data_IF_090902699608
#
_entry.id   IF_090902699608
#
_cell.length_a   1.000
_cell.length_b   1.000
_cell.length_c   1.000
_cell.angle_alpha   90.00
_cell.angle_beta   90.00
_cell.angle_gamma   90.00
#
_symmetry.space_group_name_H-M   'P 1'
#
loop_
_entity.id
_entity.type
_entity.pdbx_description
1 polymer ?
#
# COMPACT_ATOMS: atom_id res chain seq x y z
N UNK A 1 4.50 5.81 -20.58
CA UNK A 1 6.11 4.88 -20.59
C UNK A 1 5.80 4.35 -18.72
N UNK A 2 4.92 5.44 -18.08
CA UNK A 2 4.95 4.49 -16.84
C UNK A 2 3.84 3.39 -16.60
N UNK A 3 2.73 3.72 -17.24
CA UNK A 3 1.71 3.08 -17.51
C UNK A 3 1.65 1.29 -17.90
N UNK A 4 2.91 1.42 -19.26
CA UNK A 4 3.53 0.13 -19.67
C UNK A 4 4.66 -0.70 -18.36
N UNK A 5 4.99 0.19 -17.87
CA UNK A 5 6.09 -0.46 -16.78
C UNK A 5 5.11 -1.08 -15.65
N UNK A 6 4.23 -0.24 -15.46
CA UNK A 6 3.46 -1.18 -14.60
C UNK A 6 2.87 -2.26 -15.07
N UNK A 7 2.33 -2.40 -16.15
CA UNK A 7 2.04 -3.48 -16.66
C UNK A 7 2.89 -4.24 -17.30
N UNK A 8 3.90 -4.40 -16.93
CA UNK A 8 4.98 -5.29 -17.48
C UNK A 8 5.54 -5.54 -16.29
N UNK A 9 5.54 -5.09 -14.95
CA UNK A 9 5.70 -5.79 -13.39
C UNK A 9 4.34 -6.39 -13.18
N UNK A 10 3.36 -5.96 -13.32
CA UNK A 10 2.44 -6.42 -13.29
C UNK A 10 1.99 -8.21 -13.20
N UNK A 11 2.42 -7.95 -14.49
CA UNK A 11 2.18 -9.85 -15.42
C UNK A 11 3.55 -10.42 -14.69
N UNK A 12 4.59 -10.24 -13.69
CA UNK A 12 5.66 -11.21 -13.94
C UNK A 12 5.70 -11.00 -12.13
N UNK A 13 4.71 -10.10 -11.26
CA UNK A 13 4.64 -10.73 -9.78
C UNK A 13 3.64 -11.25 -9.48
N UNK A 14 3.37 -12.29 -8.79
CA UNK A 14 2.52 -12.53 -7.86
C UNK A 14 2.25 -11.81 -6.82
N UNK A 15 3.16 -11.52 -5.86
CA UNK A 15 3.16 -10.52 -4.56
C UNK A 15 3.47 -9.01 -4.79
N UNK A 16 3.82 -8.59 -3.59
CA UNK A 16 4.25 -7.53 -3.55
C UNK A 16 5.81 -7.27 -3.89
N UNK A 17 6.25 -6.32 -5.31
CA UNK A 17 7.50 -6.16 -4.81
C UNK A 17 8.14 -5.78 -3.92
N UNK A 18 9.15 -5.59 -3.52
CA UNK A 18 9.52 -4.98 -2.34
C UNK A 18 11.03 -4.47 -3.02
N UNK A 19 12.02 -5.04 -3.15
CA UNK A 19 13.23 -4.83 -3.38
C UNK A 19 13.72 -5.52 -4.60
N UNK A 20 15.05 -5.46 -5.28
CA UNK A 20 15.24 -6.08 -6.79
C UNK A 20 16.95 -6.19 -6.40
N UNK A 21 17.01 -7.84 -6.72
CA UNK A 21 18.36 -8.19 -6.38
C UNK A 21 18.41 -8.86 -8.14
N UNK A 22 19.80 -8.17 -8.03
CA UNK A 22 20.08 -9.13 -9.56
C UNK A 22 18.90 -9.11 -11.09
N UNK A 23 18.53 -7.69 -11.06
CA UNK A 23 17.54 -7.43 -11.68
C UNK A 23 16.20 -7.99 -11.75
N UNK A 24 15.71 -8.78 -10.29
CA UNK A 24 14.11 -9.08 -10.47
C UNK A 24 14.37 -8.91 -9.05
N UNK A 25 12.97 -8.79 -9.31
CA UNK A 25 11.92 -8.47 -7.64
C UNK A 25 11.68 -9.60 -7.01
N UNK A 26 12.27 -9.35 -5.76
CA UNK A 26 12.00 -9.84 -4.40
C UNK A 26 10.88 -9.65 -3.99
N UNK A 27 9.73 -10.16 -3.61
CA UNK A 27 8.40 -10.07 -3.41
C UNK A 27 8.01 -10.44 -2.16
N UNK A 28 7.07 -10.07 -1.76
CA UNK A 28 6.75 -10.68 -0.05
C UNK A 28 5.24 -10.69 -0.18
N UNK A 29 4.63 -11.59 0.89
CA UNK A 29 3.02 -12.08 0.53
C UNK A 29 2.53 -10.94 1.15
N UNK A 30 2.76 -10.22 2.40
CA UNK A 30 2.30 -9.40 3.32
C UNK A 30 2.07 -7.43 2.86
N UNK A 31 3.55 -7.44 1.79
CA UNK A 31 3.58 -6.21 1.39
C UNK A 31 4.55 -5.40 2.44
N UNK A 32 5.13 -5.78 3.51
CA UNK A 32 5.95 -5.20 4.16
C UNK A 32 5.64 -3.67 5.07
N UNK A 33 6.21 -2.87 4.29
CA UNK A 33 6.13 -1.30 4.48
C UNK A 33 5.97 -0.67 2.88
N UNK A 34 6.50 -1.52 2.17
CA UNK A 34 6.21 -0.93 0.51
C UNK A 34 4.81 -1.28 -0.16
N UNK A 35 4.26 -2.30 0.61
CA UNK A 35 2.88 -2.62 -0.06
C UNK A 35 1.97 -1.75 -0.64
N UNK A 36 2.12 -0.55 -0.14
CA UNK A 36 1.35 0.46 -0.33
C UNK A 36 1.60 1.39 -1.54
N UNK A 37 2.94 1.15 -1.69
CA UNK A 37 3.79 2.10 -3.31
C UNK A 37 2.98 0.94 -4.40
N UNK A 38 2.91 -0.05 -4.17
CA UNK A 38 2.89 -1.14 -5.03
C UNK A 38 1.51 -1.11 -5.34
N UNK A 39 0.69 -1.08 -4.88
CA UNK A 39 -1.25 -0.67 -4.92
C UNK A 39 -1.20 0.95 -5.49
N UNK A 40 -0.26 1.92 -5.03
CA UNK A 40 -0.43 3.20 -5.51
C UNK A 40 -0.47 3.45 -6.80
N UNK A 41 1.20 2.75 -7.43
CA UNK A 41 1.39 2.71 -8.61
C UNK A 41 -0.17 2.31 -9.61
N UNK A 42 -0.55 0.86 -9.36
CA UNK A 42 -1.64 0.31 -9.57
C UNK A 42 -2.62 1.55 -10.04
N UNK A 43 -3.28 2.13 -8.78
CA UNK A 43 -4.27 3.18 -9.03
C UNK A 43 -3.80 4.49 -9.79
N UNK A 44 -2.31 4.74 -9.58
CA UNK A 44 -2.31 5.94 -10.25
C UNK A 44 -2.25 5.34 -12.47
N UNK A 45 -1.99 4.33 -12.50
CA UNK A 45 -1.82 3.69 -13.93
C UNK A 45 -3.33 3.87 -14.27
N UNK A 46 -4.18 3.42 -13.42
CA UNK A 46 -5.71 3.03 -13.58
C UNK A 46 -6.26 4.25 -14.13
N UNK A 47 -6.20 5.43 -13.38
CA UNK A 47 -6.37 6.81 -13.50
C UNK A 47 -5.85 7.73 -14.51
N UNK A 48 -4.49 7.23 -14.65
CA UNK A 48 -4.30 7.72 -15.97
C UNK A 48 -4.65 7.08 -17.35
N UNK A 49 -5.16 5.94 -17.07
CA UNK A 49 -4.94 4.79 -18.61
C UNK A 49 -6.27 3.92 -18.35
N UNK A 50 -7.11 4.14 -17.85
CA UNK A 50 -8.22 3.72 -17.84
C UNK A 50 -8.81 2.36 -17.87
N UNK A 51 -7.60 1.73 -17.57
CA UNK A 51 -7.87 0.53 -17.78
C UNK A 51 -8.41 -0.49 -16.93
N UNK A 52 -9.20 -1.33 -17.25
CA UNK A 52 -10.26 -2.35 -16.51
C UNK A 52 -9.16 -3.20 -15.67
N UNK A 53 -8.60 -3.73 -16.45
CA UNK A 53 -7.20 -4.57 -15.62
C UNK A 53 -6.45 -4.26 -14.78
N UNK A 54 -5.81 -3.10 -14.42
CA UNK A 54 -5.27 -2.14 -13.85
C UNK A 54 -5.82 -1.84 -12.32
N UNK A 55 -7.17 -1.69 -12.49
CA UNK A 55 -8.23 -1.40 -12.10
C UNK A 55 -8.66 -2.75 -10.72
N UNK A 56 -8.91 -3.84 -11.49
CA UNK A 56 -9.08 -4.88 -10.72
C UNK A 56 -8.06 -5.72 -9.77
N UNK A 57 -6.34 -5.22 -10.20
CA UNK A 57 -5.19 -5.48 -9.97
C UNK A 57 -5.15 -4.48 -8.69
N UNK A 58 -5.47 -3.40 -8.78
CA UNK A 58 -5.31 -2.17 -7.87
C UNK A 58 -5.93 -2.68 -6.43
N UNK A 59 -7.89 -3.00 -6.61
CA UNK A 59 -7.98 -3.25 -5.68
C UNK A 59 -8.10 -4.97 -5.06
N UNK A 60 -7.51 -5.72 -5.92
CA UNK A 60 -6.90 -7.20 -5.25
C UNK A 60 -5.67 -6.85 -4.21
N UNK A 61 -4.69 -6.37 -4.98
CA UNK A 61 -3.67 -5.69 -4.19
C UNK A 61 -3.96 -4.82 -2.87
N UNK A 62 -4.96 -3.73 -2.83
CA UNK A 62 -5.42 -3.02 -1.86
C UNK A 62 -6.08 -4.02 -0.94
N UNK A 63 -6.77 -4.90 -1.17
CA UNK A 63 -7.69 -5.62 -0.24
C UNK A 63 -6.91 -6.25 0.34
N UNK A 64 -5.76 -6.84 0.25
CA UNK A 64 -4.50 -7.99 0.57
C UNK A 64 -3.61 -6.98 2.30
N UNK A 65 -3.85 -5.59 2.07
CA UNK A 65 -3.06 -4.71 3.08
C UNK A 65 -4.27 -4.30 3.66
N UNK A 66 -5.38 -4.59 3.79
CA UNK A 66 -6.42 -4.04 4.52
C UNK A 66 -6.16 -5.12 6.12
N UNK A 67 -6.02 -6.03 6.01
CA UNK A 67 -5.85 -6.33 7.23
C UNK A 67 -4.72 -6.15 8.50
N UNK A 68 -3.44 -5.07 7.44
CA UNK A 68 -2.41 -4.55 8.26
C UNK A 68 -2.74 -3.20 9.04
N UNK A 69 -3.89 -3.10 8.86
CA UNK A 69 -4.72 -1.36 9.39
C UNK A 69 -4.38 -1.44 11.25
N UNK A 70 -4.59 -2.47 11.61
CA UNK A 70 -4.39 -2.51 13.13
C UNK A 70 -3.21 -2.78 13.72
N UNK A 71 -2.18 -3.28 12.88
CA UNK A 71 -0.70 -3.26 12.76
C UNK A 71 -0.21 -2.24 13.84
N UNK A 72 0.15 -2.18 15.13
CA UNK A 72 0.09 -1.26 15.98
C UNK A 72 1.77 -1.39 16.17
N UNK A 73 2.58 -2.44 15.50
CA UNK A 73 4.00 -2.12 15.47
C UNK A 73 4.87 -1.75 14.60
N UNK A 74 4.02 -1.18 13.18
CA UNK A 74 4.52 -0.42 12.21
C UNK A 74 4.25 0.87 11.92
N UNK A 75 5.49 1.52 12.17
CA UNK A 75 5.42 3.04 11.75
C UNK A 75 5.44 3.50 10.73
N UNK A 76 5.22 2.27 9.34
CA UNK A 76 5.39 2.67 7.61
C UNK A 76 3.57 2.56 7.63
N UNK A 77 2.69 2.48 8.26
CA UNK A 77 1.12 2.63 8.02
C UNK A 77 1.11 3.90 7.04
N UNK A 78 1.55 4.80 7.39
CA UNK A 78 1.30 6.25 6.47
C UNK A 78 1.84 5.80 4.82
N UNK A 79 2.77 5.32 4.52
CA UNK A 79 3.33 4.44 3.61
C UNK A 79 2.12 3.82 2.54
N UNK A 80 1.79 2.66 4.06
CA UNK A 80 1.28 1.58 3.71
C UNK A 80 -0.16 1.86 2.75
N UNK A 81 -1.51 2.65 4.12
CA UNK A 81 -2.51 3.22 3.67
C UNK A 81 -3.30 4.45 2.62
N UNK A 82 -2.12 5.13 2.79
CA UNK A 82 -1.79 6.65 1.98
C UNK A 82 -2.43 6.18 0.20
N UNK A 83 -1.14 5.63 -0.31
CA UNK A 83 -1.44 5.22 -1.40
C UNK A 83 -2.12 4.05 -1.74
N UNK A 84 -2.37 3.00 -0.99
CA UNK A 84 -3.52 1.88 -1.30
C UNK A 84 -4.88 2.20 -0.77
N UNK A 85 -5.27 2.07 0.34
CA UNK A 85 -7.15 2.15 1.18
C UNK A 85 -7.13 3.74 0.59
N UNK A 86 -6.37 4.96 0.81
CA UNK A 86 -7.17 6.06 0.86
C UNK A 86 -7.35 6.78 -1.28
N UNK A 87 -6.12 6.29 -1.80
CA UNK A 87 -6.22 6.27 -3.32
C UNK A 87 -7.46 5.52 -3.76
N UNK A 88 -7.67 4.13 -3.48
CA UNK A 88 -8.84 3.15 -3.52
C UNK A 88 -10.18 3.81 -3.16
N UNK A 89 -10.39 3.84 -1.97
CA UNK A 89 -11.79 5.01 -1.43
C UNK A 89 -11.68 6.16 -2.42
N UNK A 90 -10.82 7.03 -3.12
CA UNK A 90 -10.97 7.87 -3.48
C UNK A 90 -11.30 7.74 -4.63
N UNK A 91 -10.97 6.47 -5.38
CA UNK A 91 -11.44 5.97 -6.99
C UNK A 91 -12.69 5.19 -6.83
N UNK A 92 -12.81 4.54 -5.80
CA UNK A 92 -14.50 3.68 -5.92
C UNK A 92 -15.31 4.48 -5.09
N UNK A 93 -14.77 4.82 -4.53
CA UNK A 93 -16.20 5.40 -3.03
C UNK A 93 -16.54 3.72 -1.99
N UNK A 94 -15.06 3.50 -2.17
CA UNK A 94 -15.89 2.33 -1.14
C UNK A 94 -15.29 2.13 0.54
N UNK A 95 -16.20 2.43 1.35
CA UNK A 95 -16.00 2.88 2.91
C UNK A 95 -15.46 1.68 3.25
N UNK A 96 -14.57 0.31 2.98
CA UNK A 96 -14.22 -0.27 3.58
C UNK A 96 -12.69 -0.09 3.26
N UNK A 97 -12.42 0.96 2.57
CA UNK A 97 -10.93 1.60 2.34
C UNK A 97 -11.04 2.56 3.64
N UNK A 98 -12.14 3.44 3.22
CA UNK A 98 -12.03 4.43 4.09
C UNK A 98 -11.81 3.86 5.82
N UNK A 99 -12.66 2.78 6.34
CA UNK A 99 -12.44 2.47 7.37
C UNK A 99 -11.07 1.92 7.58
N UNK A 100 -10.49 0.88 6.83
CA UNK A 100 -9.16 0.93 6.99
C UNK A 100 -7.81 1.73 7.28
N UNK A 101 -8.02 2.90 6.15
CA UNK A 101 -7.10 4.21 6.00
C UNK A 101 -7.31 4.90 7.74
N UNK A 102 -8.20 5.21 8.39
CA UNK A 102 -8.77 5.17 9.46
C UNK A 102 -8.62 4.31 10.46
N UNK A 103 -8.49 3.54 10.32
CA UNK A 103 -7.66 2.38 11.43
C UNK A 103 -6.70 1.90 11.35
N UNK A 104 -5.41 2.14 10.56
CA UNK A 104 -4.36 2.73 10.27
C UNK A 104 -3.95 4.16 10.41
N UNK A 105 -4.42 5.13 10.62
CA UNK A 105 -4.19 6.47 11.53
C UNK A 105 -4.45 6.77 12.92
N UNK A 106 -5.05 5.41 13.21
CA UNK A 106 -5.30 5.41 14.78
C UNK A 106 -4.27 4.43 15.01
N UNK A 107 -3.64 3.62 14.26
CA UNK A 107 -2.99 2.59 15.26
C UNK A 107 -1.41 3.56 15.28
N UNK A 108 -1.70 3.88 14.13
CA UNK A 108 0.37 4.88 13.97
C UNK A 108 -0.57 5.88 15.52
N UNK A 109 -0.94 6.95 15.26
CA UNK A 109 -1.14 7.69 16.50
C UNK A 109 -0.96 6.80 17.54
N UNK A 110 -1.66 5.49 18.37
CA UNK A 110 -1.47 5.05 19.31
C UNK A 110 0.33 4.61 19.63
N UNK A 111 1.20 4.51 18.78
CA UNK A 111 2.69 4.57 18.89
C UNK A 111 3.30 6.14 19.24
N UNK A 112 2.54 7.26 19.19
CA UNK A 112 3.00 8.16 19.67
C UNK A 112 3.50 8.74 21.35
N UNK A 113 5.05 8.73 21.53
CA UNK A 113 5.84 8.75 22.78
C UNK A 113 5.40 10.07 23.15
N UNK A 114 4.32 10.45 23.99
CA UNK A 114 3.76 11.70 24.25
C UNK A 114 5.48 12.60 25.24
N UNK A 115 6.43 11.96 25.64
CA UNK A 115 7.03 12.10 26.48
C UNK A 115 8.09 12.84 25.84
N UNK A 116 8.50 12.03 24.93
CA UNK A 116 9.54 12.47 23.64
C UNK A 116 9.45 13.35 22.21
N UNK A 117 7.68 13.48 22.36
CA UNK A 117 7.49 14.12 21.10
C UNK A 117 7.30 13.35 20.02
N UNK A 118 7.27 11.98 19.70
CA UNK A 118 7.44 11.37 18.48
C UNK A 118 7.09 10.05 18.56
N UNK A 119 6.49 9.62 17.24
CA UNK A 119 6.78 8.45 16.78
C UNK A 119 7.82 7.72 16.69
N UNK A 120 8.09 6.27 17.55
CA UNK A 120 9.04 5.45 17.17
C UNK A 120 9.45 5.22 16.15
N UNK A 121 10.31 5.16 15.19
CA UNK A 121 10.59 4.31 13.74
C UNK A 121 12.11 3.41 14.69
N UNK A 122 11.70 1.99 13.65
CA UNK A 122 12.53 0.98 13.75
C UNK A 122 13.04 0.78 15.22
N UNK A 123 12.38 -0.04 15.64
CA UNK A 123 12.35 -1.00 16.73
C UNK A 123 14.16 -0.72 17.11
N UNK A 124 14.71 -0.33 17.84
CA UNK A 124 15.67 -0.34 18.73
C UNK A 124 15.79 -0.63 20.11
#
# INVERSE_FOLDING_TARGET
>A
MAVARTRAIDARVADFPHITEQKRWQTTPDGVWTGGFWAGLLWLAQAHGGDPHLRARAIAVTDRLLPRAADTANHDLGFMFVPSAVAGWRATGDEAYRAAALTAAQSLAAQYNATGGYIPGWGF
#
